data_IF_828598598097
#
_entry.id   IF_828598598097
#
_cell.length_a   1.000
_cell.length_b   1.000
_cell.length_c   1.000
_cell.angle_alpha   90.00
_cell.angle_beta   90.00
_cell.angle_gamma   90.00
#
_symmetry.space_group_name_H-M   'P 1'
#
loop_
_entity.id
_entity.type
_entity.pdbx_description
1 polymer ?
#
# COMPACT_ATOMS: atom_id res chain seq x y z
N UNK A 1 -23.48 3.63 8.01
CA UNK A 1 -23.02 4.65 9.04
C UNK A 1 -21.50 3.89 9.16
N UNK A 2 -20.01 4.03 8.80
CA UNK A 2 -19.06 2.94 9.61
C UNK A 2 -19.33 3.58 10.90
N UNK A 3 -19.21 2.19 11.64
CA UNK A 3 -18.85 2.20 13.18
C UNK A 3 -17.25 3.11 13.36
N UNK A 4 -17.22 3.88 14.31
CA UNK A 4 -16.25 4.59 14.80
C UNK A 4 -15.22 3.70 15.62
N UNK A 5 -14.54 3.09 14.88
CA UNK A 5 -13.68 2.01 15.58
C UNK A 5 -12.43 3.25 16.37
N UNK A 6 -13.11 3.13 17.89
CA UNK A 6 -11.76 3.42 18.63
C UNK A 6 -10.48 2.76 18.55
N UNK A 7 -9.48 3.85 18.46
CA UNK A 7 -8.40 3.30 18.14
C UNK A 7 -7.51 3.41 19.05
N UNK A 8 -6.52 2.76 19.47
CA UNK A 8 -5.58 2.29 20.95
C UNK A 8 -4.67 3.53 20.61
N UNK A 9 -5.09 4.58 21.28
CA UNK A 9 -3.89 6.06 21.63
C UNK A 9 -2.44 6.02 21.64
N UNK A 10 -2.06 4.33 22.52
CA UNK A 10 -1.29 3.92 23.32
C UNK A 10 -0.09 3.58 21.88
N UNK A 11 -1.05 3.15 20.48
CA UNK A 11 0.35 2.36 19.97
C UNK A 11 0.00 3.21 18.92
N UNK A 12 1.33 3.92 18.23
CA UNK A 12 1.36 4.63 16.99
C UNK A 12 1.53 3.51 15.85
N UNK A 13 1.38 2.27 15.82
CA UNK A 13 1.38 1.27 14.79
C UNK A 13 -0.28 1.16 14.38
N UNK A 14 -1.30 0.95 15.43
CA UNK A 14 -2.71 1.45 15.13
C UNK A 14 -3.16 2.39 14.82
N UNK A 15 -2.57 3.83 15.08
CA UNK A 15 -2.64 5.26 14.88
C UNK A 15 -2.60 5.34 13.41
N UNK A 16 -1.12 4.63 13.31
CA UNK A 16 -0.65 4.62 11.30
C UNK A 16 -2.12 4.13 10.53
N UNK A 17 -1.83 2.94 10.92
CA UNK A 17 -2.90 1.86 10.45
C UNK A 17 -3.96 2.42 10.09
N UNK A 18 -4.66 3.27 11.03
CA UNK A 18 -5.91 4.04 10.75
C UNK A 18 -6.26 5.00 10.02
N UNK A 19 -5.14 6.15 10.06
CA UNK A 19 -4.93 7.33 9.07
C UNK A 19 -4.39 6.35 7.66
N UNK A 20 -3.61 5.29 7.42
CA UNK A 20 -3.70 5.01 6.36
C UNK A 20 -4.57 3.98 5.52
N UNK A 21 -5.52 3.90 6.44
CA UNK A 21 -7.02 2.81 5.79
C UNK A 21 -7.95 4.16 5.46
N UNK A 22 -7.77 5.33 5.89
CA UNK A 22 -9.09 6.37 5.66
C UNK A 22 -8.52 6.95 4.53
N UNK A 23 -6.69 7.08 4.00
CA UNK A 23 -6.26 7.75 2.74
C UNK A 23 -6.82 7.74 2.06
N UNK A 24 -7.78 6.72 1.80
CA UNK A 24 -8.74 6.32 0.06
C UNK A 24 -9.39 7.55 0.21
N UNK A 25 -10.34 7.50 1.18
CA UNK A 25 -11.42 8.26 1.41
C UNK A 25 -11.27 9.59 1.58
N UNK A 26 -10.03 10.23 1.83
CA UNK A 26 -9.53 11.57 1.94
C UNK A 26 -9.66 11.81 0.77
N UNK A 27 -8.29 11.08 0.04
CA UNK A 27 -7.77 11.69 -1.32
C UNK A 27 -9.15 11.33 -2.73
N UNK A 28 -10.40 10.39 -2.28
CA UNK A 28 -11.33 10.43 -2.99
C UNK A 28 -12.24 10.94 -3.25
N UNK A 29 -12.47 11.94 -1.82
CA UNK A 29 -12.91 13.84 -1.55
C UNK A 29 -12.61 14.76 -2.41
N UNK A 30 -10.70 14.33 -2.67
CA UNK A 30 -10.50 15.52 -3.49
C UNK A 30 -9.68 14.91 -4.52
N UNK A 31 -10.58 14.02 -5.39
CA UNK A 31 -11.07 13.71 -6.65
C UNK A 31 -9.99 12.95 -7.41
N UNK A 32 -8.97 12.13 -6.24
CA UNK A 32 -7.73 10.61 -6.73
C UNK A 32 -8.86 9.79 -6.91
N UNK A 33 -9.02 8.85 -8.21
CA UNK A 33 -9.05 7.57 -8.11
C UNK A 33 -7.96 6.47 -7.89
N UNK A 34 -7.72 5.91 -6.88
CA UNK A 34 -6.96 4.64 -6.29
C UNK A 34 -6.86 3.70 -7.52
N UNK A 35 -5.71 3.33 -7.52
CA UNK A 35 -5.02 2.31 -8.31
C UNK A 35 -4.72 1.35 -7.38
N UNK A 36 -5.23 0.07 -7.87
CA UNK A 36 -5.67 -1.38 -7.24
C UNK A 36 -4.19 -2.26 -7.87
N UNK A 37 -3.71 -1.98 -8.85
CA UNK A 37 -3.08 -2.89 -9.72
C UNK A 37 -1.92 -3.24 -9.25
N UNK A 38 -0.46 -2.46 -8.10
CA UNK A 38 0.13 -3.39 -7.28
C UNK A 38 -0.57 -4.58 -6.38
N UNK A 39 -1.76 -4.43 -5.66
CA UNK A 39 -2.61 -5.07 -5.18
C UNK A 39 -3.03 -6.24 -6.01
N UNK A 40 -3.47 -6.33 -7.52
CA UNK A 40 -3.81 -7.09 -8.18
C UNK A 40 -2.96 -8.04 -8.62
N UNK A 41 -1.35 -7.26 -8.85
CA UNK A 41 -0.81 -8.04 -8.85
C UNK A 41 -0.10 -9.04 -8.21
N UNK A 42 -0.07 -8.97 -6.94
CA UNK A 42 0.60 -9.43 -5.62
C UNK A 42 -0.80 -10.62 -5.47
N UNK A 43 -1.94 -10.24 -5.80
CA UNK A 43 -2.40 -11.30 -5.73
C UNK A 43 -2.71 -12.72 -6.63
N UNK A 44 -2.20 -11.78 -8.17
CA UNK A 44 -2.47 -12.78 -9.08
C UNK A 44 -1.13 -13.02 -8.89
N UNK A 45 0.17 -13.08 -8.51
CA UNK A 45 1.19 -13.52 -8.42
C UNK A 45 1.44 -14.80 -7.28
N UNK A 46 0.32 -14.58 -5.75
CA UNK A 46 0.04 -15.53 -4.97
C UNK A 46 -1.23 -16.80 -5.54
N UNK A 47 -1.98 -16.20 -6.51
CA UNK A 47 -2.61 -17.32 -6.99
C UNK A 47 -2.01 -18.62 -7.94
N UNK A 48 -1.09 -17.91 -8.46
CA UNK A 48 -0.36 -18.73 -9.63
C UNK A 48 0.64 -19.95 -9.35
N UNK A 49 0.51 -19.48 -7.65
CA UNK A 49 1.87 -20.97 -6.94
C UNK A 49 0.94 -21.49 -6.23
N UNK A 50 -0.39 -21.18 -6.14
CA UNK A 50 -1.44 -22.63 -5.63
C UNK A 50 -1.91 -23.34 -6.50
N UNK A 51 -1.99 -22.26 -8.24
CA UNK A 51 -1.98 -22.99 -9.31
C UNK A 51 -0.99 -24.16 -9.57
N UNK A 52 0.46 -23.70 -9.60
CA UNK A 52 1.33 -25.03 -9.81
C UNK A 52 1.58 -25.88 -8.42
N UNK A 53 1.30 -25.57 -7.58
CA UNK A 53 1.22 -26.59 -6.30
C UNK A 53 0.05 -27.39 -6.34
N UNK A 54 -1.74 -26.89 -7.30
CA UNK A 54 -1.63 -27.73 -7.46
C UNK A 54 -2.34 -28.89 -8.34
N UNK A 55 -1.18 -28.53 -9.99
CA UNK A 55 -1.11 -29.32 -11.00
C UNK A 55 0.14 -29.78 -10.87
N UNK A 56 0.94 -29.81 -9.47
CA UNK A 56 2.00 -31.06 -9.50
C UNK A 56 1.16 -31.89 -8.34
N UNK A 57 0.02 -31.62 -7.40
CA UNK A 57 -0.16 -33.10 -6.78
C UNK A 57 -1.00 -33.42 -7.99
N UNK A 58 -1.24 -32.90 -8.72
CA UNK A 58 -2.49 -33.67 -10.13
C UNK A 58 -1.59 -34.49 -10.88
N UNK A 59 -0.14 -33.96 -10.68
CA UNK A 59 0.81 -35.15 -11.55
C UNK A 59 1.26 -35.88 -11.11
N UNK A 60 1.57 -36.15 -9.95
CA UNK A 60 2.10 -37.02 -8.62
C UNK A 60 1.12 -38.05 -8.64
N UNK A 61 -0.65 -37.89 -8.50
CA UNK A 61 -1.27 -38.67 -8.67
C UNK A 61 -1.31 -39.34 -9.90
N UNK A 62 -0.54 -39.02 -10.75
CA UNK A 62 -0.82 -39.67 -12.18
C UNK A 62 -0.07 -40.65 -12.53
N UNK A 63 1.10 -40.11 -11.76
CA UNK A 63 2.47 -40.50 -12.89
C UNK A 63 3.01 -41.53 -11.86
N UNK A 64 4.27 -42.25 -12.27
CA UNK A 64 5.04 -42.84 -11.21
C UNK A 64 5.86 -42.19 -11.08
N UNK A 65 6.58 -41.86 -9.28
CA UNK A 65 7.76 -40.86 -8.90
C UNK A 65 8.89 -40.41 -9.91
N UNK A 66 8.92 -41.49 -10.92
CA UNK A 66 10.26 -41.35 -11.29
C UNK A 66 10.31 -40.39 -12.50
N UNK A 67 8.78 -40.55 -13.36
CA UNK A 67 8.86 -39.27 -14.61
C UNK A 67 8.06 -38.42 -13.72
N UNK A 68 7.22 -38.11 -12.40
CA UNK A 68 6.86 -37.04 -11.86
C UNK A 68 8.25 -36.08 -11.19
N UNK A 69 9.30 -36.84 -11.47
CA UNK A 69 10.16 -36.19 -10.72
C UNK A 69 10.86 -35.11 -11.58
N UNK A 70 11.07 -34.92 -12.41
CA UNK A 70 11.83 -33.82 -13.39
C UNK A 70 10.68 -32.72 -13.47
N UNK A 71 9.34 -33.16 -13.65
CA UNK A 71 8.21 -32.31 -13.55
C UNK A 71 8.24 -31.43 -11.94
N UNK A 72 8.45 -31.98 -10.91
CA UNK A 72 8.45 -31.18 -9.53
C UNK A 72 9.50 -30.70 -9.37
N UNK A 73 10.69 -30.87 -10.43
CA UNK A 73 11.92 -30.07 -9.97
C UNK A 73 11.55 -29.23 -10.50
N UNK A 74 11.18 -29.11 -11.71
CA UNK A 74 11.19 -27.78 -12.74
C UNK A 74 9.69 -27.13 -12.61
N UNK A 75 8.62 -27.19 -11.39
CA UNK A 75 7.85 -26.72 -10.89
C UNK A 75 8.50 -25.84 -9.53
N UNK A 76 9.28 -26.34 -8.50
CA UNK A 76 10.11 -25.59 -7.52
C UNK A 76 11.05 -24.83 -8.12
N UNK A 77 11.89 -24.82 -9.61
CA UNK A 77 12.10 -23.85 -9.53
C UNK A 77 11.59 -22.89 -10.16
N UNK A 78 10.29 -22.74 -10.78
CA UNK A 78 9.09 -21.92 -11.40
C UNK A 78 8.87 -21.38 -10.15
N UNK A 79 8.17 -22.02 -8.86
CA UNK A 79 8.12 -21.02 -7.66
C UNK A 79 9.08 -20.50 -7.49
N UNK A 80 10.18 -21.19 -7.11
CA UNK A 80 11.37 -20.36 -6.29
C UNK A 80 11.36 -18.55 -7.43
N UNK A 81 11.11 -18.61 -8.94
CA UNK A 81 11.37 -17.25 -9.63
C UNK A 81 10.45 -16.61 -9.15
N UNK A 82 8.83 -17.12 -9.26
CA UNK A 82 7.40 -16.38 -8.73
C UNK A 82 7.84 -15.89 -7.64
N UNK A 83 8.46 -16.48 -6.24
CA UNK A 83 8.57 -15.98 -5.04
C UNK A 83 9.58 -15.00 -4.86
N UNK A 84 10.68 -15.32 -5.62
CA UNK A 84 11.49 -14.14 -5.72
C UNK A 84 11.06 -12.95 -6.30
N UNK A 85 10.09 -12.79 -7.52
CA UNK A 85 9.28 -11.37 -7.64
C UNK A 85 8.36 -11.01 -7.09
N UNK A 86 7.69 -11.87 -6.02
CA UNK A 86 7.06 -11.59 -5.14
C UNK A 86 7.44 -11.08 -4.21
N UNK A 87 8.62 -11.37 -3.29
CA UNK A 87 9.53 -10.81 -2.65
C UNK A 87 10.39 -9.60 -3.07
N UNK A 88 10.51 -9.44 -4.55
CA UNK A 88 10.93 -8.10 -5.18
C UNK A 88 9.72 -6.72 -4.95
N UNK A 89 8.77 -6.86 -5.21
CA UNK A 89 7.77 -6.27 -5.21
C UNK A 89 7.29 -5.97 -3.86
N UNK A 90 7.57 -6.89 -2.69
CA UNK A 90 7.08 -6.66 -1.46
C UNK A 90 8.36 -5.77 -0.77
N UNK A 91 9.68 -5.74 -1.03
CA UNK A 91 10.42 -5.41 -0.47
C UNK A 91 11.13 -3.87 -1.29
N UNK A 92 11.55 -2.85 -0.36
CA UNK A 92 12.36 -2.19 -0.49
C UNK A 92 11.26 -0.80 -1.19
N UNK A 93 11.17 -0.19 -2.43
CA UNK A 93 10.66 1.07 -2.93
C UNK A 93 9.10 1.13 -2.93
N UNK A 94 8.26 -0.02 -2.47
CA UNK A 94 7.35 -0.72 -2.40
C UNK A 94 6.42 -0.11 -1.27
N UNK A 95 7.55 -0.71 -0.25
CA UNK A 95 6.99 -1.06 0.99
C UNK A 95 6.11 -0.01 1.80
N UNK A 96 6.86 1.41 1.78
CA UNK A 96 6.06 2.45 1.80
C UNK A 96 5.01 2.92 0.87
N UNK A 97 4.85 2.69 -0.40
CA UNK A 97 3.71 3.19 -0.50
C UNK A 97 2.23 2.50 -0.24
N UNK A 98 1.64 3.19 0.17
CA UNK A 98 0.03 3.15 0.94
C UNK A 98 -0.81 3.58 -0.16
N UNK A 99 -0.43 4.78 -0.82
CA UNK A 99 -1.86 5.25 -1.79
C UNK A 99 -0.93 5.53 -3.21
N UNK A 100 -1.65 4.94 -4.01
CA UNK A 100 -1.33 5.39 -5.74
C UNK A 100 -2.93 5.02 -5.95
N UNK A 101 -2.52 6.88 -6.59
CA UNK A 101 -4.51 7.37 -7.68
C UNK A 101 -3.77 8.11 -8.69
N UNK A 102 -4.81 8.44 -9.29
CA UNK A 102 -4.66 9.23 -10.58
C UNK A 102 -6.09 9.84 -10.45
N UNK A 103 -5.93 11.50 -11.12
CA UNK A 103 -6.32 12.49 -10.88
C UNK A 103 -7.17 12.17 -12.20
N UNK A 104 -8.51 13.10 -12.78
CA UNK A 104 -8.45 13.70 -13.94
C UNK A 104 -8.11 14.21 -14.91
N UNK A 105 -6.78 14.60 -14.84
CA UNK A 105 -6.11 14.76 -15.96
C UNK A 105 -4.50 14.04 -16.10
N UNK A 106 -5.08 12.54 -15.34
CA UNK A 106 -3.95 11.28 -15.49
C UNK A 106 -2.86 11.44 -14.73
N UNK A 107 -2.45 12.36 -14.30
CA UNK A 107 -1.57 12.47 -13.34
C UNK A 107 -1.47 11.40 -12.24
N UNK A 108 -0.45 11.13 -11.96
CA UNK A 108 -0.16 9.48 -10.77
C UNK A 108 0.26 10.75 -9.48
N UNK A 109 -0.69 10.26 -8.45
CA UNK A 109 -0.29 10.80 -6.96
C UNK A 109 0.46 9.36 -6.25
N UNK A 110 1.70 9.18 -5.74
CA UNK A 110 1.81 8.32 -4.92
C UNK A 110 2.29 8.80 -3.24
N UNK A 111 1.41 8.09 -2.58
CA UNK A 111 2.27 8.53 -1.12
C UNK A 111 2.52 7.60 -0.39
N UNK A 112 3.70 7.80 -0.13
CA UNK A 112 4.59 6.61 1.20
C UNK A 112 4.43 7.48 2.48
N UNK A 113 3.86 6.55 3.25
CA UNK A 113 3.49 6.85 4.76
C UNK A 113 4.92 6.09 5.71
N UNK A 114 5.43 6.93 6.71
CA UNK A 114 5.92 5.87 7.97
C UNK A 114 5.77 6.80 8.91
N UNK A 115 6.59 5.77 10.06
CA UNK A 115 6.39 6.61 11.47
C UNK A 115 7.75 5.73 12.41
N UNK A 116 8.50 7.05 13.30
CA UNK A 116 9.53 6.28 13.95
C UNK A 116 8.69 5.76 15.40
N UNK A 117 9.43 4.57 15.35
CA UNK A 117 9.11 4.07 17.25
C UNK A 117 9.72 4.93 18.19
N UNK A 118 8.51 4.97 18.84
CA UNK A 118 8.23 5.61 19.97
C UNK A 118 7.94 7.56 19.49
N UNK A 119 7.67 7.96 18.18
CA UNK A 119 7.18 9.16 17.98
C UNK A 119 6.06 9.09 17.35
N UNK A 120 5.02 10.24 18.20
CA UNK A 120 3.55 10.00 17.86
C UNK A 120 3.38 11.30 16.71
N UNK A 121 4.23 10.71 15.44
CA UNK A 121 4.06 11.96 14.23
C UNK A 121 4.02 10.88 13.01
N UNK A 122 2.75 11.53 12.56
CA UNK A 122 2.80 10.67 10.59
C UNK A 122 3.62 11.45 10.07
N UNK A 123 4.61 10.61 9.33
CA UNK A 123 5.50 11.11 8.27
C UNK A 123 4.95 11.01 7.10
N UNK A 124 4.74 11.26 5.95
CA UNK A 124 4.39 11.09 4.57
C UNK A 124 4.81 12.11 3.62
N UNK A 125 5.67 11.47 2.31
CA UNK A 125 5.83 12.12 1.26
C UNK A 125 4.88 12.13 0.19
N UNK A 126 4.58 12.57 -0.99
CA UNK A 126 3.60 12.37 -1.83
C UNK A 126 4.11 12.89 -2.85
N UNK A 127 4.53 12.36 -3.83
CA UNK A 127 5.15 12.32 -5.38
C UNK A 127 4.56 12.26 -6.66
N UNK A 128 4.40 13.26 -7.27
CA UNK A 128 3.76 13.30 -8.27
C UNK A 128 4.03 12.60 -9.73
N UNK A 129 4.00 12.21 -10.92
CA UNK A 129 4.12 11.58 -11.92
C UNK A 129 5.51 10.69 -11.57
N UNK A 130 6.11 10.15 -10.58
CA UNK A 130 6.90 9.29 -10.03
C UNK A 130 8.52 10.12 -10.13
N UNK A 131 8.09 11.62 -9.89
CA UNK A 131 9.48 12.63 -9.68
C UNK A 131 9.72 12.78 -8.78
N UNK A 132 10.55 12.28 -8.17
CA UNK A 132 11.24 12.67 -6.98
C UNK A 132 11.80 13.89 -6.55
N UNK A 133 12.27 14.43 -7.78
CA UNK A 133 12.43 15.30 -8.27
C UNK A 133 11.72 16.83 -7.04
N UNK A 134 10.10 16.38 -7.55
CA UNK A 134 8.88 17.37 -6.64
C UNK A 134 8.73 16.70 -5.79
N UNK A 135 9.20 15.50 -4.91
CA UNK A 135 8.56 15.15 -3.75
C UNK A 135 8.26 15.86 -2.53
N UNK A 136 7.42 16.46 -1.70
CA UNK A 136 6.74 17.02 -0.64
C UNK A 136 6.88 15.97 0.35
N UNK A 137 7.89 16.21 1.47
CA UNK A 137 8.41 15.35 2.57
C UNK A 137 7.40 15.99 3.28
N UNK A 138 6.43 15.47 4.08
CA UNK A 138 5.60 16.49 5.40
C UNK A 138 5.00 15.93 6.70
N UNK A 139 4.78 16.34 7.71
CA UNK A 139 4.81 15.64 9.12
C UNK A 139 3.71 16.46 9.78
N UNK A 140 2.55 15.09 10.32
CA UNK A 140 1.88 16.13 11.44
C UNK A 140 1.91 14.89 12.69
N UNK A 141 1.70 15.69 13.71
CA UNK A 141 1.50 15.00 15.02
C UNK A 141 -0.10 14.23 14.91
N UNK A 142 -0.25 12.48 15.49
CA UNK A 142 -1.44 11.96 15.65
C UNK A 142 -3.34 12.93 15.78
N UNK A 143 -2.03 13.50 17.37
CA UNK A 143 -2.65 14.50 18.00
C UNK A 143 -4.13 15.71 17.11
N UNK A 144 -3.64 15.51 15.75
CA UNK A 144 -4.00 16.61 14.87
C UNK A 144 -5.28 16.06 14.17
N UNK A 145 -5.05 14.60 14.26
CA UNK A 145 -5.98 13.97 13.22
C UNK A 145 -7.21 13.01 14.18
N UNK A 146 -6.90 12.52 15.36
CA UNK A 146 -7.50 12.14 16.44
C UNK A 146 -7.59 12.48 17.68
N UNK A 147 -9.30 12.11 18.29
CA UNK A 147 -9.87 12.93 19.59
C UNK A 147 -8.95 12.50 20.79
N UNK A 148 -9.42 12.89 21.86
CA UNK A 148 -8.79 12.67 23.07
C UNK A 148 -9.71 11.22 23.70
N UNK A 149 -10.65 10.74 22.94
CA UNK A 149 -11.45 9.35 22.93
C UNK A 149 -10.93 8.09 22.00
N UNK A 150 -10.17 8.58 21.36
CA UNK A 150 -9.51 7.62 20.27
C UNK A 150 -9.85 7.79 19.14
N UNK A 151 -11.52 8.43 18.39
CA UNK A 151 -11.81 8.54 17.04
C UNK A 151 -10.98 9.53 16.07
N UNK A 152 -10.83 8.96 15.04
CA UNK A 152 -10.54 9.53 14.25
C UNK A 152 -11.45 10.17 13.55
N UNK A 153 -11.10 11.53 12.61
CA UNK A 153 -11.90 12.56 11.88
C UNK A 153 -11.03 13.07 10.60
N UNK A 154 -11.81 12.35 9.13
CA UNK A 154 -11.08 12.02 8.27
C UNK A 154 -11.46 13.54 7.71
N UNK A 155 -12.23 14.39 8.22
CA UNK A 155 -12.24 15.75 7.49
C UNK A 155 -10.94 16.57 8.03
N UNK A 156 -10.45 16.29 8.86
CA UNK A 156 -9.14 17.11 9.42
C UNK A 156 -7.81 16.82 8.28
N UNK A 157 -7.91 15.54 7.82
CA UNK A 157 -7.21 14.64 7.31
C UNK A 157 -6.92 15.34 5.91
N UNK A 158 -8.09 15.37 5.65
CA UNK A 158 -8.69 15.80 4.19
C UNK A 158 -7.90 17.19 4.56
N UNK A 159 -8.13 18.03 4.67
CA UNK A 159 -7.68 19.75 4.70
C UNK A 159 -6.53 19.54 4.81
N UNK A 160 -5.48 18.62 5.71
CA UNK A 160 -4.20 18.72 5.41
C UNK A 160 -3.18 18.49 4.23
N UNK A 161 -4.18 17.33 3.90
CA UNK A 161 -3.85 17.26 2.57
C UNK A 161 -4.50 17.93 1.72
N UNK A 162 -5.03 18.93 1.71
CA UNK A 162 -5.89 19.94 0.33
C UNK A 162 -4.41 20.67 0.73
N UNK A 163 -4.23 21.40 1.65
CA UNK A 163 -3.32 22.59 1.93
C UNK A 163 -1.97 22.08 1.36
N UNK A 164 -1.29 20.85 1.45
CA UNK A 164 -0.30 20.35 0.93
C UNK A 164 -0.31 20.48 -0.67
N UNK A 165 -0.98 20.08 -0.60
CA UNK A 165 -1.74 20.27 -2.51
C UNK A 165 -1.63 21.28 -2.95
N UNK A 166 -2.10 22.26 -2.41
CA UNK A 166 -2.41 24.07 -3.00
C UNK A 166 -1.11 24.89 -2.51
N UNK A 167 -0.13 24.15 -2.04
CA UNK A 167 1.22 24.28 -1.77
C UNK A 167 1.35 23.85 -3.15
N UNK A 168 1.86 22.73 -3.51
CA UNK A 168 2.39 22.20 -4.53
C UNK A 168 2.05 22.98 -5.53
N UNK A 169 0.59 22.96 -5.91
CA UNK A 169 0.17 23.84 -7.38
C UNK A 169 0.70 25.05 -7.03
N UNK A 170 0.92 25.74 -6.14
CA UNK A 170 1.13 27.15 -5.73
C UNK A 170 2.98 27.60 -6.62
N UNK A 171 3.39 25.85 -6.41
CA UNK A 171 4.32 25.93 -7.14
C UNK A 171 4.95 25.59 -8.24
N UNK A 172 3.97 25.65 -9.51
CA UNK A 172 3.67 25.39 -10.84
C UNK A 172 3.40 26.59 -11.44
N UNK A 173 3.36 27.87 -10.65
CA UNK A 173 2.97 29.13 -11.42
C UNK A 173 4.31 30.41 -10.68
#
# INVERSE_FOLDING_TARGET
>A
MSELKKTNLNSVVDLRTVVDDNLQASLGKLGYAQSFTLTDLKLALGYMTIAIAGGLFYLDKKFEFKDAYNFTVAGIVVYFIISGIHLFFTSGKFKNNKYVGYNDSKEKILISSWTNKYEPTYHYKIVINDDESRAITAQFPFTSVFDSFGYYKSDLTTEILQKELEKFGKKDL
#
